data_IF_024521719874
#
_entry.id   IF_024521719874
#
_cell.length_a   1.000
_cell.length_b   1.000
_cell.length_c   1.000
_cell.angle_alpha   90.00
_cell.angle_beta   90.00
_cell.angle_gamma   90.00
#
_symmetry.space_group_name_H-M   'P 1'
#
loop_
_entity.id
_entity.type
_entity.pdbx_description
1 polymer ?
#
# COMPACT_ATOMS: atom_id res chain seq x y z
N UNK A 1 13.72 23.71 25.48
CA UNK A 1 14.48 22.30 24.90
C UNK A 1 14.55 22.23 23.28
N UNK A 2 15.68 22.11 22.13
CA UNK A 2 15.51 21.52 21.47
C UNK A 2 15.50 19.67 21.22
N UNK A 3 14.88 18.99 20.08
CA UNK A 3 15.26 17.29 20.30
C UNK A 3 15.91 17.12 18.87
N UNK A 4 14.61 16.23 18.58
CA UNK A 4 14.83 15.54 16.59
C UNK A 4 15.25 16.89 15.63
N UNK A 5 16.28 16.70 15.05
CA UNK A 5 16.47 17.70 14.22
C UNK A 5 16.57 19.38 14.22
N UNK A 6 16.71 19.46 16.05
CA UNK A 6 16.48 20.90 16.22
C UNK A 6 15.03 21.66 16.62
N UNK A 7 14.07 20.84 16.57
CA UNK A 7 12.34 20.86 16.89
C UNK A 7 12.16 20.91 18.25
N UNK A 8 11.25 22.03 18.35
CA UNK A 8 10.79 22.23 19.95
C UNK A 8 10.48 21.10 20.34
N UNK A 9 11.19 21.27 21.76
CA UNK A 9 10.23 20.23 22.62
C UNK A 9 8.99 20.41 23.44
N UNK A 10 8.25 19.84 23.37
CA UNK A 10 6.65 20.53 24.17
C UNK A 10 6.49 18.83 24.79
N UNK A 11 5.79 19.55 25.74
CA UNK A 11 5.24 18.24 26.67
C UNK A 11 3.62 18.01 25.70
N UNK A 12 2.52 17.34 26.71
CA UNK A 12 1.27 16.76 25.61
C UNK A 12 0.11 17.65 25.89
N UNK A 13 0.64 19.19 26.85
CA UNK A 13 0.13 19.96 26.23
C UNK A 13 0.52 21.38 25.60
N UNK A 14 1.71 21.07 25.28
CA UNK A 14 2.33 21.52 24.26
C UNK A 14 3.16 23.16 24.83
N UNK A 15 3.58 23.02 26.00
CA UNK A 15 4.33 23.49 26.57
C UNK A 15 5.52 22.97 26.76
N UNK A 16 6.38 24.28 26.23
CA UNK A 16 7.96 24.07 26.78
C UNK A 16 8.59 23.84 28.25
N UNK A 17 9.87 23.57 27.98
CA UNK A 17 10.54 23.87 29.33
C UNK A 17 10.53 25.25 29.82
N UNK A 18 10.26 26.37 29.22
CA UNK A 18 9.79 27.63 29.91
C UNK A 18 8.63 27.49 30.28
N UNK A 19 8.48 28.09 31.63
CA UNK A 19 7.15 28.48 31.88
C UNK A 19 6.59 29.32 30.86
N UNK A 20 5.10 29.48 30.75
CA UNK A 20 4.21 29.98 29.99
C UNK A 20 4.57 30.38 28.42
N UNK A 21 5.66 29.71 28.25
CA UNK A 21 5.77 29.16 26.34
C UNK A 21 5.36 28.47 26.04
N UNK A 22 4.77 28.29 25.50
CA UNK A 22 4.01 27.32 24.34
C UNK A 22 4.53 27.46 22.90
N UNK A 23 4.74 26.09 22.13
CA UNK A 23 4.73 26.10 20.74
C UNK A 23 4.48 24.69 20.28
N UNK A 24 4.19 25.19 18.66
CA UNK A 24 2.93 24.32 17.98
C UNK A 24 3.22 24.27 16.36
N UNK A 25 2.76 23.31 15.52
CA UNK A 25 3.32 23.63 13.86
C UNK A 25 4.51 22.55 13.55
N UNK A 26 5.12 23.32 12.95
CA UNK A 26 6.04 22.80 11.94
C UNK A 26 7.19 22.49 12.53
N UNK A 27 7.51 23.51 13.93
CA UNK A 27 8.73 23.94 14.43
C UNK A 27 8.49 22.34 15.87
N UNK A 28 7.70 22.19 15.88
CA UNK A 28 7.68 21.01 17.61
C UNK A 28 7.68 19.36 17.17
N UNK A 29 8.61 19.08 17.85
CA UNK A 29 8.58 17.29 17.85
C UNK A 29 7.26 16.98 18.40
N UNK A 30 6.76 15.83 17.65
CA UNK A 30 5.63 15.49 18.00
C UNK A 30 6.05 14.13 18.18
N UNK A 31 4.85 12.87 18.21
CA UNK A 31 5.19 11.26 18.96
C UNK A 31 4.18 10.69 17.19
N UNK A 32 5.53 10.00 16.69
CA UNK A 32 4.58 9.10 15.33
C UNK A 32 3.57 8.43 16.20
N UNK A 33 2.02 8.34 15.55
CA UNK A 33 1.70 6.91 16.42
C UNK A 33 1.39 5.87 16.27
N UNK A 34 2.00 5.44 15.26
CA UNK A 34 2.49 4.03 15.21
C UNK A 34 4.31 3.31 15.73
N UNK A 35 5.02 4.02 15.59
CA UNK A 35 6.14 3.83 16.77
C UNK A 35 6.38 4.47 18.02
N UNK A 36 5.19 5.20 18.62
CA UNK A 36 5.65 6.02 19.27
C UNK A 36 7.31 6.84 19.78
N UNK A 37 7.82 6.60 18.82
CA UNK A 37 9.06 7.71 18.42
C UNK A 37 8.79 8.78 17.91
N UNK A 38 9.88 10.13 18.53
CA UNK A 38 9.77 11.33 18.14
C UNK A 38 9.47 11.57 16.90
N UNK A 39 8.96 12.37 16.37
CA UNK A 39 8.96 12.87 14.68
C UNK A 39 9.17 14.12 14.42
N UNK A 40 9.33 14.98 13.33
CA UNK A 40 8.82 16.27 12.56
C UNK A 40 7.66 15.77 11.71
N UNK A 41 6.81 16.19 11.95
CA UNK A 41 5.54 16.00 10.98
C UNK A 41 5.05 17.76 10.43
N UNK A 42 5.85 18.15 9.16
CA UNK A 42 5.43 19.30 8.56
C UNK A 42 4.24 19.24 7.97
N UNK A 43 2.78 19.53 8.36
CA UNK A 43 1.84 18.71 7.72
C UNK A 43 0.71 19.70 8.47
N UNK A 44 0.05 21.00 7.33
CA UNK A 44 -1.18 22.16 7.70
C UNK A 44 -2.06 21.30 8.84
N UNK A 45 -2.81 20.23 8.27
CA UNK A 45 -3.59 19.70 9.28
C UNK A 45 -3.47 18.64 10.77
N UNK A 46 -2.49 18.66 10.92
CA UNK A 46 -1.46 18.65 12.72
C UNK A 46 -1.18 20.14 13.20
N UNK A 47 -0.86 21.04 12.60
CA UNK A 47 -0.52 22.53 12.94
C UNK A 47 -1.54 22.78 12.98
N UNK A 48 -2.98 23.31 12.33
CA UNK A 48 -4.33 23.44 12.60
C UNK A 48 -5.12 22.73 13.87
N UNK A 49 -4.74 21.70 13.74
CA UNK A 49 -5.71 20.66 15.50
C UNK A 49 -4.66 21.81 16.09
N UNK A 50 -3.43 21.58 16.61
CA UNK A 50 -2.20 22.15 17.92
C UNK A 50 -2.45 23.70 17.88
N UNK A 51 -2.63 24.35 16.93
CA UNK A 51 -3.46 25.63 17.23
C UNK A 51 -4.41 26.23 18.01
N UNK A 52 -5.72 25.03 17.35
CA UNK A 52 -6.70 25.03 18.00
C UNK A 52 -6.45 24.52 19.90
N UNK A 53 -6.06 23.12 20.05
CA UNK A 53 -5.67 22.58 21.24
C UNK A 53 -4.94 23.74 22.48
N UNK A 54 -4.06 24.30 21.81
CA UNK A 54 -2.99 25.04 22.64
C UNK A 54 -3.93 26.47 23.09
N UNK A 55 -4.87 26.81 21.94
CA UNK A 55 -5.44 27.99 22.48
C UNK A 55 -6.63 27.36 23.39
N UNK A 56 -7.08 26.36 23.43
CA UNK A 56 -8.05 25.28 24.35
C UNK A 56 -7.11 25.23 25.58
N UNK A 57 -6.14 24.29 25.74
CA UNK A 57 -5.49 24.84 26.97
C UNK A 57 -4.98 25.79 27.96
N UNK A 58 -4.90 26.82 26.91
CA UNK A 58 -4.18 28.49 27.85
C UNK A 58 -5.66 28.55 28.29
N UNK A 59 -7.08 28.34 27.94
CA UNK A 59 -8.25 28.89 28.44
C UNK A 59 -8.80 27.76 29.55
N UNK A 60 -7.87 27.27 29.59
CA UNK A 60 -8.00 25.95 30.77
C UNK A 60 -8.87 24.76 30.50
N UNK A 61 -8.84 24.27 29.12
CA UNK A 61 -9.23 23.07 28.73
C UNK A 61 -8.37 21.71 28.26
N UNK A 62 -8.75 20.85 29.11
CA UNK A 62 -7.96 19.55 28.69
C UNK A 62 -7.84 18.88 27.43
N UNK A 63 -7.10 19.18 27.04
CA UNK A 63 -6.00 18.82 25.17
C UNK A 63 -4.83 18.37 25.85
N UNK A 64 -4.88 16.91 24.76
CA UNK A 64 -3.25 16.62 24.97
C UNK A 64 -3.23 16.67 23.49
N UNK A 65 -2.04 16.78 22.89
CA UNK A 65 -1.51 16.38 21.76
C UNK A 65 -1.16 14.92 21.40
N UNK A 66 -1.66 14.14 20.67
CA UNK A 66 -1.94 12.61 20.05
C UNK A 66 -1.04 12.17 19.55
N UNK A 67 -0.04 13.33 18.71
CA UNK A 67 0.78 12.92 17.91
C UNK A 67 0.47 12.98 16.30
N UNK A 68 0.88 12.29 15.63
CA UNK A 68 0.53 12.39 14.23
C UNK A 68 0.88 11.19 13.49
N UNK A 69 0.42 10.47 12.75
CA UNK A 69 0.55 9.09 12.11
C UNK A 69 0.54 10.12 10.28
N UNK A 70 1.17 10.95 9.93
CA UNK A 70 1.61 11.68 8.72
C UNK A 70 0.97 11.56 7.30
N UNK A 71 -0.34 12.01 7.34
CA UNK A 71 -1.20 11.92 6.33
C UNK A 71 -0.86 12.80 5.18
N UNK A 72 -0.42 12.57 4.01
CA UNK A 72 0.14 13.58 2.91
C UNK A 72 -0.07 13.42 1.32
N UNK A 73 -0.38 14.69 0.92
CA UNK A 73 -1.02 14.09 -0.67
C UNK A 73 0.01 15.34 -1.63
N UNK A 74 0.26 15.14 -2.36
CA UNK A 74 0.70 15.95 -3.37
C UNK A 74 0.24 15.65 -4.96
N UNK A 75 -0.04 16.91 -5.78
CA UNK A 75 -0.51 16.78 -7.04
C UNK A 75 0.74 16.75 -7.79
N UNK A 76 1.31 16.02 -8.82
CA UNK A 76 2.25 16.29 -9.90
C UNK A 76 1.47 16.22 -11.61
N UNK A 77 1.54 17.02 -11.69
CA UNK A 77 0.86 17.28 -13.32
C UNK A 77 -0.37 16.69 -13.19
N UNK A 78 -0.38 15.53 -13.50
CA UNK A 78 -2.05 14.72 -13.67
C UNK A 78 -2.02 13.89 -13.14
N UNK A 79 -0.98 13.65 -12.52
CA UNK A 79 -1.04 12.57 -11.14
C UNK A 79 -0.57 13.23 -10.04
N UNK A 80 -1.67 12.33 -8.87
CA UNK A 80 -1.93 12.68 -7.19
C UNK A 80 -1.11 11.19 -6.83
N UNK A 81 -0.30 11.76 -5.86
CA UNK A 81 0.17 10.71 -4.93
C UNK A 81 0.11 11.55 -3.32
N UNK A 82 -0.41 10.35 -2.95
CA UNK A 82 -0.61 10.30 -1.18
C UNK A 82 -0.23 9.15 -0.43
N UNK A 83 0.32 9.56 0.98
CA UNK A 83 0.47 8.90 1.77
C UNK A 83 -0.14 8.55 3.00
N UNK A 84 -0.34 7.99 4.06
CA UNK A 84 -0.19 7.78 5.57
C UNK A 84 0.66 6.47 6.39
N UNK A 85 0.58 7.19 7.82
CA UNK A 85 1.61 6.28 8.49
C UNK A 85 3.06 6.02 8.20
N UNK A 86 3.70 4.63 8.17
CA UNK A 86 5.07 4.50 7.26
C UNK A 86 4.94 4.32 6.27
N UNK A 87 5.95 4.57 5.83
CA UNK A 87 6.49 4.10 4.59
C UNK A 87 6.99 2.46 5.11
N UNK A 88 7.19 1.39 3.86
CA UNK A 88 7.66 0.07 4.10
C UNK A 88 9.26 0.30 4.80
N UNK A 89 9.97 1.54 4.38
CA UNK A 89 11.40 1.38 4.87
C UNK A 89 11.27 1.74 6.18
N UNK A 90 10.41 2.91 6.40
CA UNK A 90 10.40 3.46 7.90
C UNK A 90 9.99 2.25 8.66
N UNK A 91 8.90 1.87 8.56
CA UNK A 91 8.40 0.44 9.36
C UNK A 91 9.83 -0.52 9.49
N UNK A 92 10.14 -0.79 8.11
CA UNK A 92 12.11 -1.60 8.65
C UNK A 92 12.73 -1.21 9.25
N UNK A 93 13.18 0.29 9.13
CA UNK A 93 14.37 0.66 9.71
C UNK A 93 13.37 1.02 11.49
N UNK A 94 12.40 0.98 11.98
CA UNK A 94 11.75 0.92 13.19
C UNK A 94 11.83 -0.66 13.84
N UNK A 95 12.30 -1.66 13.13
CA UNK A 95 12.24 -3.23 13.37
C UNK A 95 10.94 -3.73 13.30
N UNK A 96 9.48 -2.86 12.84
CA UNK A 96 8.44 -3.68 12.73
C UNK A 96 8.57 -4.89 11.53
N UNK A 97 7.77 -6.00 11.77
CA UNK A 97 7.91 -7.18 11.53
C UNK A 97 6.82 -6.66 10.59
N UNK A 98 7.27 -6.57 9.01
CA UNK A 98 6.62 -5.89 8.03
C UNK A 98 6.19 -6.84 7.19
N UNK A 99 4.75 -6.71 6.50
CA UNK A 99 4.23 -7.20 5.03
C UNK A 99 4.30 -5.98 4.30
N UNK A 100 4.27 -6.52 2.78
CA UNK A 100 3.60 -5.74 1.80
C UNK A 100 2.86 -6.29 0.71
N UNK A 101 1.64 -5.69 0.65
CA UNK A 101 1.03 -5.84 -0.51
C UNK A 101 0.34 -4.82 -1.90
N UNK A 102 0.53 -4.55 -2.51
CA UNK A 102 0.49 -3.66 -3.83
C UNK A 102 -1.14 -4.09 -4.63
N UNK A 103 -1.93 -3.31 -5.02
CA UNK A 103 -3.14 -3.44 -5.99
C UNK A 103 -3.31 -2.58 -7.40
N UNK A 104 -3.58 -2.81 -8.10
CA UNK A 104 -3.87 -2.13 -9.04
C UNK A 104 -5.70 -2.05 -9.14
N UNK A 105 -6.22 -0.63 -8.85
CA UNK A 105 -7.41 -0.75 -9.21
C UNK A 105 -8.15 0.97 -9.91
N UNK A 106 -8.91 0.84 -10.04
CA UNK A 106 -9.43 2.21 -10.71
C UNK A 106 -10.67 2.76 -9.50
N UNK A 107 -10.62 4.25 -9.89
CA UNK A 107 -11.12 5.34 -9.23
C UNK A 107 -12.82 5.00 -8.98
N UNK A 108 -13.35 4.39 -10.32
CA UNK A 108 -14.47 4.30 -10.28
C UNK A 108 -14.69 2.39 -11.52
N UNK A 109 -16.27 2.39 -11.11
CA UNK A 109 -16.07 0.90 -11.76
C UNK A 109 -15.80 0.89 -13.58
N UNK A 110 -14.92 0.21 -13.61
CA UNK A 110 -14.23 0.14 -14.76
C UNK A 110 -15.32 0.35 -16.49
N UNK A 111 -16.37 -0.15 -16.45
CA UNK A 111 -16.98 -0.06 -17.29
C UNK A 111 -17.72 1.27 -17.44
N UNK A 112 -17.79 1.90 -16.38
CA UNK A 112 -18.00 3.88 -16.73
C UNK A 112 -17.39 4.56 -17.05
N UNK A 113 -17.93 5.51 -18.03
CA UNK A 113 -16.47 6.40 -18.55
C UNK A 113 -15.53 7.22 -17.92
N UNK A 114 -14.66 7.43 -18.43
CA UNK A 114 -14.51 7.98 -17.31
C UNK A 114 -13.19 7.45 -16.30
N UNK A 115 -13.70 6.24 -16.21
CA UNK A 115 -12.78 5.50 -15.35
C UNK A 115 -11.10 5.75 -15.49
N UNK A 116 -10.60 6.08 -14.12
CA UNK A 116 -8.85 6.10 -14.42
C UNK A 116 -8.19 4.94 -13.45
N UNK A 117 -6.80 4.46 -13.70
CA UNK A 117 -6.25 3.28 -12.95
C UNK A 117 -5.14 4.07 -11.78
N UNK A 118 -5.80 3.62 -10.55
CA UNK A 118 -4.82 4.03 -9.46
C UNK A 118 -4.06 2.94 -8.86
N UNK A 119 -2.79 3.26 -8.04
CA UNK A 119 -1.72 1.98 -7.33
C UNK A 119 -2.13 2.13 -6.10
N UNK A 120 -2.41 1.35 -5.35
CA UNK A 120 -2.47 1.35 -3.96
C UNK A 120 -1.07 0.49 -3.43
N UNK A 121 -0.77 0.76 -2.39
CA UNK A 121 0.25 -0.52 -1.28
C UNK A 121 -0.20 -0.13 0.31
N UNK A 122 0.28 -1.39 0.60
CA UNK A 122 -0.35 -1.51 2.06
C UNK A 122 0.67 -1.84 2.91
N UNK A 123 1.25 -1.59 3.88
CA UNK A 123 2.68 -1.80 4.47
C UNK A 123 1.99 -1.99 6.03
N UNK A 124 2.01 -3.47 6.65
CA UNK A 124 1.52 -4.07 7.63
C UNK A 124 1.96 -5.02 8.26
N UNK A 125 1.58 -5.75 9.73
CA UNK A 125 2.03 -6.90 9.93
C UNK A 125 1.53 -7.78 9.68
N UNK A 126 2.33 -8.81 9.14
CA UNK A 126 1.62 -10.12 8.75
C UNK A 126 1.14 -11.13 9.68
N UNK A 127 1.51 -11.21 10.60
CA UNK A 127 0.34 -11.66 11.55
C UNK A 127 -0.72 -11.45 12.11
N UNK A 128 -0.41 -9.85 13.02
CA UNK A 128 -1.56 -9.57 14.04
C UNK A 128 -2.58 -8.52 12.97
N UNK A 129 -2.06 -8.16 11.75
CA UNK A 129 -2.98 -7.48 10.85
C UNK A 129 -2.78 -6.29 10.73
N UNK A 130 -2.06 -5.19 11.74
CA UNK A 130 -1.92 -3.97 12.22
C UNK A 130 -1.73 -3.33 11.00
N UNK A 131 -2.27 -2.13 10.36
CA UNK A 131 -1.74 -1.13 9.36
C UNK A 131 -0.81 -0.57 9.85
N UNK A 132 0.06 -0.18 9.50
CA UNK A 132 1.41 0.88 9.60
C UNK A 132 1.36 1.82 8.60
N UNK A 133 0.52 1.73 7.53
CA UNK A 133 0.86 2.41 6.48
C UNK A 133 0.48 2.35 5.30
N UNK A 134 -0.08 3.40 4.37
CA UNK A 134 -0.04 3.42 2.62
C UNK A 134 0.28 3.99 1.85
N UNK A 135 0.04 4.21 0.91
CA UNK A 135 0.81 4.74 -0.37
C UNK A 135 -0.40 4.42 -1.48
N UNK A 136 -0.68 5.66 -1.83
CA UNK A 136 -1.46 5.54 -3.50
C UNK A 136 -0.75 6.85 -5.20
N UNK A 137 -0.76 5.76 -5.82
CA UNK A 137 -0.96 7.02 -7.01
C UNK A 137 -1.44 7.26 -7.97
N UNK A 138 -2.48 7.99 -8.93
CA UNK A 138 -3.07 7.85 -9.83
C UNK A 138 -3.60 9.51 -9.97
N UNK A 139 -4.68 9.21 -11.57
CA UNK A 139 -5.04 10.71 -11.60
C UNK A 139 -6.02 11.28 -10.89
N UNK A 140 -6.83 9.85 -10.30
CA UNK A 140 -8.23 10.51 -9.29
C UNK A 140 -8.39 9.61 -8.05
N UNK A 141 -9.33 9.47 -7.59
CA UNK A 141 -9.53 8.73 -6.34
C UNK A 141 -8.34 8.24 -5.22
N UNK A 142 -7.50 9.12 -5.31
CA UNK A 142 -6.42 8.12 -4.67
C UNK A 142 -6.67 9.00 -2.99
N UNK A 143 -6.81 10.69 -2.87
CA UNK A 143 -7.17 10.68 -1.93
C UNK A 143 -8.60 10.14 -0.99
N UNK A 144 -9.35 9.95 -1.17
CA UNK A 144 -10.94 9.49 -1.06
C UNK A 144 -9.92 7.87 -0.43
N UNK A 145 -8.91 7.09 -0.87
CA UNK A 145 -8.11 5.59 -0.54
C UNK A 145 -7.41 6.08 0.48
N UNK A 146 -6.91 7.10 0.29
CA UNK A 146 -5.93 7.68 1.80
C UNK A 146 -6.46 8.39 3.01
N UNK A 147 -7.67 8.35 2.74
CA UNK A 147 -8.09 9.29 3.81
C UNK A 147 -9.03 7.65 4.70
N UNK A 148 -9.40 7.22 3.91
CA UNK A 148 -9.95 5.72 4.44
C UNK A 148 -9.15 5.12 4.94
N UNK A 149 -7.63 4.71 4.43
CA UNK A 149 -7.18 4.04 5.18
C UNK A 149 -6.11 4.69 6.48
N UNK A 150 -6.14 5.81 6.45
CA UNK A 150 -5.67 6.78 7.20
C UNK A 150 -6.73 6.70 8.53
N UNK A 151 -8.07 6.81 8.19
CA UNK A 151 -8.92 6.50 9.12
C UNK A 151 -9.19 5.15 9.61
N UNK A 152 -8.61 4.16 9.49
CA UNK A 152 -8.52 2.67 9.79
C UNK A 152 -7.44 2.71 10.48
N UNK A 153 -6.14 3.12 10.45
CA UNK A 153 -5.08 3.24 11.36
C UNK A 153 -5.54 4.13 12.21
N UNK A 154 -5.96 5.27 12.21
CA UNK A 154 -6.65 6.19 13.76
C UNK A 154 -7.44 5.30 14.72
N UNK A 155 -8.17 4.39 13.52
CA UNK A 155 -9.27 3.71 14.20
C UNK A 155 -8.70 2.13 14.89
N UNK A 156 -7.87 2.18 14.30
CA UNK A 156 -6.75 0.54 15.06
C UNK A 156 -7.76 -0.44 14.49
N UNK A 157 -8.28 -0.27 12.90
CA UNK A 157 -8.66 -1.58 12.43
C UNK A 157 -7.65 -2.52 11.56
N UNK A 158 -7.73 -3.33 11.56
CA UNK A 158 -6.79 -4.50 11.02
C UNK A 158 -6.89 -4.55 9.28
N UNK A 159 -6.14 -5.29 8.78
CA UNK A 159 -6.38 -6.07 7.43
C UNK A 159 -7.28 -6.81 7.50
N UNK A 160 -7.98 -7.22 8.13
CA UNK A 160 -8.54 -8.11 8.59
C UNK A 160 -10.32 -7.47 8.47
N UNK A 161 -10.00 -6.60 9.10
CA UNK A 161 -11.47 -5.24 8.67
C UNK A 161 -12.05 -4.80 7.48
N UNK A 162 -10.72 -4.55 6.79
CA UNK A 162 -11.16 -3.52 5.63
C UNK A 162 -11.67 -3.74 4.62
N UNK A 163 -11.78 -5.87 4.36
CA UNK A 163 -12.96 -6.22 3.19
C UNK A 163 -14.24 -5.90 3.74
N UNK A 164 -14.66 -6.28 5.22
CA UNK A 164 -15.76 -5.73 5.64
C UNK A 164 -16.48 -4.05 5.19
N UNK A 165 -15.72 -3.33 5.13
CA UNK A 165 -15.76 -2.02 5.28
C UNK A 165 -16.78 -1.62 4.01
N UNK A 166 -17.73 -1.14 4.20
CA UNK A 166 -18.81 -0.73 3.56
C UNK A 166 -19.01 0.55 3.15
N UNK A 167 -18.60 1.25 1.69
CA UNK A 167 -18.57 2.44 0.97
C UNK A 167 -19.55 2.59 -0.08
N UNK A 168 -19.39 3.86 0.14
CA UNK A 168 -21.11 4.58 -0.93
C UNK A 168 -20.69 3.66 -2.45
N UNK A 169 -21.46 3.08 -2.94
CA UNK A 169 -21.29 2.69 -4.34
C UNK A 169 -22.61 2.90 -5.16
N UNK A 170 -22.20 3.55 -6.04
CA UNK A 170 -22.45 3.23 -7.47
C UNK A 170 -21.59 3.54 -8.68
N UNK A 171 -22.16 3.22 -10.48
CA UNK A 171 -20.79 2.85 -11.20
C UNK A 171 -20.16 4.77 -11.09
N UNK A 172 -20.21 5.34 -11.45
CA UNK A 172 -19.78 6.76 -11.16
C UNK A 172 -18.95 7.10 -10.19
N UNK A 173 -18.65 6.92 -9.06
CA UNK A 173 -18.40 7.19 -7.50
C UNK A 173 -16.97 5.83 -7.07
N UNK A 174 -17.15 4.69 -7.21
CA UNK A 174 -16.75 3.60 -7.15
C UNK A 174 -16.41 2.04 -7.60
N UNK A 175 -16.04 1.22 -7.29
CA UNK A 175 -16.57 -0.14 -7.64
C UNK A 175 -17.46 -1.21 -6.40
N UNK A 176 -17.89 -2.02 -6.53
CA UNK A 176 -18.90 -2.59 -5.55
C UNK A 176 -17.45 -3.32 -4.56
N UNK A 177 -16.44 -3.65 -5.06
CA UNK A 177 -15.48 -4.00 -4.39
C UNK A 177 -14.39 -2.71 -4.45
N UNK A 178 -14.75 -1.67 -3.40
CA UNK A 178 -13.25 -0.95 -3.54
C UNK A 178 -12.22 -1.32 -3.11
N UNK A 179 -11.04 -0.73 -3.92
CA UNK A 179 -9.56 -0.60 -4.09
C UNK A 179 -9.03 -1.16 -2.51
N UNK A 180 -9.71 -0.61 -1.54
CA UNK A 180 -9.27 -0.64 -0.03
C UNK A 180 -9.75 -2.11 0.46
N UNK A 181 -11.34 -1.82 -0.07
CA UNK A 181 -11.48 -3.82 0.30
C UNK A 181 -10.81 -4.99 -0.58
N UNK A 182 -10.33 -4.67 -1.71
CA UNK A 182 -9.20 -5.44 -2.50
C UNK A 182 -7.86 -5.10 -1.92
N UNK A 183 -7.69 -4.22 -1.44
CA UNK A 183 -6.05 -4.39 -0.82
C UNK A 183 -6.35 -5.28 0.52
N UNK A 184 -7.55 -5.14 1.23
CA UNK A 184 -7.76 -6.05 2.59
C UNK A 184 -7.57 -7.46 2.19
N UNK A 185 -8.66 -8.05 1.35
CA UNK A 185 -8.26 -9.28 0.44
C UNK A 185 -7.09 -9.74 0.57
N UNK A 186 -6.10 -8.77 -0.46
CA UNK A 186 -4.73 -9.37 -0.89
C UNK A 186 -4.01 -9.23 0.42
N UNK A 187 -4.23 -8.73 1.23
CA UNK A 187 -3.03 -8.72 2.31
C UNK A 187 -3.67 -9.60 3.28
N UNK A 188 -4.94 -10.26 3.43
CA UNK A 188 -5.59 -11.34 4.24
C UNK A 188 -4.80 -12.48 3.62
N UNK A 189 -4.88 -12.85 2.15
CA UNK A 189 -4.78 -14.06 1.67
C UNK A 189 -2.99 -14.17 2.14
N UNK A 190 -2.32 -13.09 2.36
CA UNK A 190 -0.62 -13.27 2.69
C UNK A 190 -0.66 -13.74 3.68
N UNK A 191 -1.24 -12.93 4.62
CA UNK A 191 -1.28 -13.60 5.98
C UNK A 191 -1.78 -14.82 6.71
N UNK A 192 -2.77 -15.20 5.61
CA UNK A 192 -3.20 -16.61 6.26
C UNK A 192 -2.25 -17.55 5.35
N UNK A 193 -1.55 -17.05 4.43
CA UNK A 193 -0.39 -18.33 3.63
C UNK A 193 -1.61 -18.74 2.59
N UNK A 194 -2.38 -18.20 2.09
CA UNK A 194 -2.99 -18.56 0.82
C UNK A 194 -2.34 -18.41 -0.21
N UNK A 195 -1.52 -17.14 -0.23
CA UNK A 195 -0.53 -16.10 -1.40
C UNK A 195 0.84 -16.33 -0.70
N UNK A 196 1.57 -16.61 -1.63
CA UNK A 196 3.01 -16.00 -1.23
C UNK A 196 3.56 -14.91 -2.35
N UNK A 197 3.83 -13.85 -2.22
CA UNK A 197 4.43 -12.42 -2.60
C UNK A 197 5.17 -12.30 -2.79
N UNK A 198 6.09 -12.09 -4.20
CA UNK A 198 7.53 -11.75 -4.74
C UNK A 198 7.22 -10.25 -5.17
N UNK A 199 8.01 -9.13 -4.02
CA UNK A 199 8.28 -7.50 -4.67
C UNK A 199 8.99 -7.63 -6.22
N UNK A 200 8.13 -6.37 -6.71
CA UNK A 200 9.29 -6.10 -7.98
C UNK A 200 10.35 -6.52 -7.70
N UNK A 201 11.07 -5.54 -6.79
CA UNK A 201 12.68 -5.52 -6.22
C UNK A 201 13.10 -6.86 -6.00
N UNK A 202 12.61 -7.93 -5.59
CA UNK A 202 13.19 -9.37 -5.77
C UNK A 202 12.86 -9.72 -6.79
N UNK A 203 12.15 -9.55 -7.54
CA UNK A 203 12.18 -10.97 -9.21
C UNK A 203 13.22 -10.48 -9.62
N UNK A 204 14.07 -10.05 -10.06
CA UNK A 204 15.90 -10.53 -10.73
C UNK A 204 16.32 -11.04 -9.58
N UNK A 205 16.31 -11.42 -8.62
CA UNK A 205 16.85 -12.21 -7.52
C UNK A 205 16.41 -13.86 -8.02
N UNK A 206 15.01 -13.85 -7.90
CA UNK A 206 14.30 -14.53 -7.53
C UNK A 206 14.77 -15.98 -9.19
N UNK A 207 14.48 -14.95 -10.35
CA UNK A 207 14.70 -15.25 -11.63
C UNK A 207 16.27 -15.67 -11.64
N UNK A 208 17.35 -15.29 -10.61
CA UNK A 208 18.67 -15.61 -11.24
C UNK A 208 19.04 -16.60 -10.32
N UNK A 209 17.95 -16.85 -9.38
CA UNK A 209 18.28 -18.30 -8.39
C UNK A 209 17.31 -19.36 -9.10
N UNK A 210 16.61 -19.57 -10.49
CA UNK A 210 16.47 -20.44 -11.04
C UNK A 210 14.86 -20.44 -10.70
N UNK A 211 14.20 -19.35 -10.89
CA UNK A 211 12.92 -19.55 -10.59
C UNK A 211 12.17 -18.76 -12.25
N UNK A 212 11.06 -19.69 -12.53
CA UNK A 212 10.62 -18.98 -14.15
C UNK A 212 9.48 -17.76 -13.75
N UNK A 213 9.51 -16.99 -14.81
CA UNK A 213 8.00 -16.46 -14.47
C UNK A 213 7.26 -16.69 -15.60
N UNK A 214 6.15 -16.79 -15.18
CA UNK A 214 4.79 -17.25 -15.97
C UNK A 214 3.73 -16.46 -15.94
N UNK A 215 3.64 -15.56 -17.43
CA UNK A 215 2.83 -14.95 -17.47
C UNK A 215 1.45 -15.36 -17.84
N UNK A 216 -0.11 -15.49 -17.09
CA UNK A 216 -0.79 -15.90 -17.68
C UNK A 216 -1.92 -14.80 -18.00
N UNK A 217 -1.26 -13.76 -18.85
CA UNK A 217 -2.20 -12.97 -19.44
C UNK A 217 -2.52 -13.31 -20.97
N UNK A 218 -3.53 -13.12 -21.75
CA UNK A 218 -4.08 -13.33 -23.12
C UNK A 218 -2.89 -12.56 -23.73
N UNK A 219 -2.84 -13.23 -25.23
CA UNK A 219 -1.97 -13.11 -26.04
C UNK A 219 -1.68 -11.76 -26.86
N UNK A 220 -3.05 -10.68 -26.41
CA UNK A 220 -3.56 -9.04 -27.15
C UNK A 220 -3.10 -8.48 -25.99
N UNK A 221 -2.67 -9.11 -24.50
CA UNK A 221 -2.56 -7.96 -23.61
C UNK A 221 -0.91 -8.17 -23.59
N UNK A 222 -0.09 -9.11 -24.08
CA UNK A 222 1.37 -9.17 -24.11
C UNK A 222 1.63 -8.57 -25.30
N UNK A 223 0.97 -8.24 -26.28
CA UNK A 223 1.16 -7.33 -27.89
C UNK A 223 1.54 -5.82 -27.47
N UNK A 224 1.10 -5.95 -26.56
CA UNK A 224 1.49 -4.20 -25.87
C UNK A 224 2.56 -4.24 -24.75
N UNK A 225 3.34 -4.98 -25.00
CA UNK A 225 4.18 -5.09 -23.51
C UNK A 225 4.36 -6.36 -22.74
N UNK A 226 5.54 -7.32 -22.87
CA UNK A 226 5.62 -8.29 -22.16
C UNK A 226 7.17 -8.32 -21.61
N UNK A 227 6.96 -9.70 -20.20
CA UNK A 227 8.38 -9.71 -19.50
C UNK A 227 9.62 -10.39 -20.77
N UNK A 228 10.50 -10.00 -20.22
CA UNK A 228 11.56 -11.01 -21.31
C UNK A 228 11.91 -12.10 -20.59
N UNK A 229 11.59 -13.57 -21.59
CA UNK A 229 11.75 -14.82 -21.19
C UNK A 229 10.94 -15.49 -20.44
N UNK A 230 9.60 -14.92 -19.94
CA UNK A 230 8.57 -15.21 -19.47
C UNK A 230 7.75 -16.37 -20.03
N UNK A 231 7.76 -17.74 -19.51
CA UNK A 231 6.68 -18.43 -19.98
C UNK A 231 4.99 -17.77 -20.35
N UNK A 232 4.75 -17.89 -21.31
CA UNK A 232 3.39 -17.45 -21.70
C UNK A 232 2.16 -18.45 -21.43
N UNK A 233 1.12 -18.58 -20.40
CA UNK A 233 0.32 -19.85 -20.67
C UNK A 233 -0.99 -18.88 -20.31
N UNK A 234 -2.48 -18.45 -21.06
CA UNK A 234 -3.25 -17.94 -20.28
C UNK A 234 -3.85 -18.30 -19.53
N UNK A 235 -4.55 -18.03 -18.60
CA UNK A 235 -5.18 -18.40 -17.58
C UNK A 235 -6.15 -19.01 -17.66
N UNK A 236 -7.09 -19.11 -18.82
CA UNK A 236 -7.66 -19.48 -19.21
C UNK A 236 -7.53 -21.09 -19.66
N UNK A 237 -6.52 -21.20 -19.52
CA UNK A 237 -6.05 -22.46 -20.40
C UNK A 237 -4.96 -23.02 -19.81
N UNK A 238 -4.78 -22.57 -18.39
CA UNK A 238 -3.69 -23.24 -17.34
C UNK A 238 -3.95 -24.57 -16.91
N UNK A 239 -5.13 -24.53 -16.83
CA UNK A 239 -6.02 -26.01 -15.76
C UNK A 239 -5.33 -27.08 -17.13
N UNK A 240 -5.87 -27.05 -17.95
CA UNK A 240 -5.66 -28.44 -19.42
C UNK A 240 -4.28 -27.97 -19.72
N UNK A 241 -2.87 -27.14 -19.50
CA UNK A 241 -1.65 -27.02 -19.78
C UNK A 241 -1.10 -27.17 -18.28
N UNK A 242 -1.53 -27.61 -17.61
CA UNK A 242 -0.68 -27.81 -16.31
C UNK A 242 0.61 -28.83 -16.57
N UNK A 243 0.54 -29.99 -17.60
CA UNK A 243 1.69 -30.81 -17.80
C UNK A 243 2.51 -30.47 -18.30
N UNK A 244 2.23 -29.23 -18.81
CA UNK A 244 3.46 -28.31 -19.74
C UNK A 244 4.84 -27.83 -18.70
N UNK A 245 4.35 -27.72 -17.48
CA UNK A 245 5.02 -27.53 -16.32
C UNK A 245 5.97 -28.32 -15.71
N UNK A 246 7.02 -27.99 -15.37
CA UNK A 246 7.61 -28.58 -14.78
C UNK A 246 7.47 -28.66 -12.79
N UNK A 247 7.08 -30.00 -12.42
CA UNK A 247 7.22 -30.10 -11.32
C UNK A 247 8.25 -29.60 -10.00
N UNK A 248 9.30 -29.68 -10.61
CA UNK A 248 10.51 -29.26 -10.30
C UNK A 248 11.36 -27.74 -10.34
N UNK A 249 10.30 -26.97 -10.74
CA UNK A 249 10.66 -25.45 -10.94
C UNK A 249 9.87 -24.56 -10.17
N UNK A 250 9.74 -23.72 -9.71
CA UNK A 250 9.39 -22.46 -8.61
C UNK A 250 8.94 -21.51 -9.75
N UNK A 251 8.21 -21.46 -9.86
CA UNK A 251 7.08 -20.38 -10.69
C UNK A 251 6.44 -18.74 -10.09
N UNK A 252 7.00 -18.05 -10.69
CA UNK A 252 6.66 -16.56 -10.27
C UNK A 252 5.48 -16.07 -11.05
N UNK A 253 4.41 -15.55 -10.67
CA UNK A 253 3.23 -16.00 -11.75
C UNK A 253 2.80 -14.42 -12.02
N UNK A 254 2.66 -14.01 -12.87
CA UNK A 254 2.04 -12.44 -13.52
C UNK A 254 1.18 -12.50 -14.36
N UNK A 255 0.02 -11.46 -13.60
CA UNK A 255 -1.19 -11.22 -14.90
C UNK A 255 -0.71 -9.77 -14.95
N UNK A 256 -1.88 -8.97 -15.34
CA UNK A 256 -1.87 -7.83 -15.53
C UNK A 256 -1.81 -6.77 -14.59
N UNK A 257 -2.71 -7.56 -13.32
CA UNK A 257 -3.25 -6.69 -11.88
C UNK A 257 -3.16 -7.38 -10.93
N UNK A 258 -3.13 -8.37 -10.96
CA UNK A 258 -2.82 -9.55 -9.74
C UNK A 258 -3.63 -10.90 -9.29
N UNK A 259 -5.20 -10.32 -9.64
CA UNK A 259 -6.32 -11.10 -9.42
C UNK A 259 -5.66 -12.77 -10.39
N UNK A 260 -5.68 -12.83 -11.20
CA UNK A 260 -5.24 -13.92 -12.24
C UNK A 260 -4.34 -14.39 -12.32
N UNK A 261 -3.11 -13.80 -11.79
CA UNK A 261 -2.11 -14.14 -11.00
C UNK A 261 -2.11 -15.39 -9.63
N UNK A 262 -3.00 -14.94 -8.79
CA UNK A 262 -3.41 -14.86 -7.56
C UNK A 262 -3.90 -16.30 -7.80
N UNK A 263 -5.31 -16.23 -8.61
CA UNK A 263 -5.62 -17.67 -8.97
C UNK A 263 -4.89 -18.43 -9.44
N UNK A 264 -3.88 -18.37 -10.24
CA UNK A 264 -3.26 -19.13 -10.88
C UNK A 264 -2.45 -19.55 -10.19
N UNK A 265 -1.56 -19.16 -9.06
CA UNK A 265 -0.78 -19.43 -7.71
C UNK A 265 -1.38 -20.71 -7.06
N UNK A 266 -2.91 -20.57 -6.84
CA UNK A 266 -3.77 -21.15 -6.30
C UNK A 266 -3.91 -22.89 -6.88
N UNK A 267 -4.28 -22.33 -8.38
CA UNK A 267 -4.24 -23.53 -9.51
C UNK A 267 -2.74 -24.63 -9.03
N UNK A 268 -2.02 -23.84 -9.39
CA UNK A 268 -0.62 -24.07 -9.28
C UNK A 268 -0.25 -25.42 -8.37
N UNK A 269 -0.25 -24.06 -6.92
CA UNK A 269 -0.11 -25.05 -5.57
C UNK A 269 -1.04 -26.32 -5.22
N UNK A 270 -2.47 -26.43 -5.77
CA UNK A 270 -2.96 -27.58 -5.45
C UNK A 270 -2.56 -28.50 -6.50
N UNK A 271 -2.04 -28.33 -7.57
CA UNK A 271 -1.34 -29.49 -8.83
C UNK A 271 0.08 -29.83 -8.41
N UNK A 272 0.33 -29.12 -6.89
CA UNK A 272 1.81 -29.62 -6.43
C UNK A 272 2.86 -29.16 -6.84
N UNK A 273 2.99 -27.80 -7.81
CA UNK A 273 4.07 -26.97 -8.16
C UNK A 273 4.01 -25.83 -7.23
N UNK A 274 5.31 -25.24 -6.94
CA UNK A 274 5.83 -24.52 -6.44
C UNK A 274 5.01 -23.23 -7.04
N UNK A 275 4.96 -22.11 -6.35
CA UNK A 275 4.35 -20.99 -7.39
C UNK A 275 3.95 -19.66 -5.86
N UNK A 276 4.97 -18.47 -6.86
CA UNK A 276 4.21 -17.34 -5.69
C UNK A 276 4.09 -16.39 -6.61
N UNK A 277 3.01 -15.10 -6.21
CA UNK A 277 2.56 -14.23 -6.94
C UNK A 277 3.52 -13.01 -7.15
N UNK A 278 3.67 -12.84 -8.39
CA UNK A 278 4.09 -11.32 -8.75
C UNK A 278 3.49 -10.25 -8.04
N UNK A 279 3.68 -9.41 -6.74
CA UNK A 279 3.09 -8.53 -5.98
C UNK A 279 3.28 -7.05 -7.07
N UNK A 280 1.26 -6.71 -7.49
CA UNK A 280 1.51 -5.68 -7.78
C UNK A 280 1.37 -6.17 -9.76
N UNK A 281 1.86 -6.86 -9.83
CA UNK A 281 2.09 -7.87 -11.78
C UNK A 281 2.67 -6.81 -12.38
N UNK A 282 1.89 -7.20 -13.28
CA UNK A 282 2.29 -6.40 -14.96
C UNK A 282 2.13 -4.76 -14.48
N UNK A 283 1.24 -4.37 -14.23
CA UNK A 283 1.14 -2.89 -14.26
C UNK A 283 1.84 -1.91 -13.30
N UNK A 284 2.03 -2.88 -12.25
CA UNK A 284 3.50 -2.01 -11.07
C UNK A 284 4.26 -2.19 -11.79
N UNK A 285 4.73 -3.52 -12.28
CA UNK A 285 6.61 -3.31 -12.81
C UNK A 285 6.69 -2.83 -14.05
N UNK A 286 5.79 -2.07 -15.08
CA UNK A 286 5.67 -1.86 -16.19
C UNK A 286 6.44 -0.39 -15.96
N UNK A 287 5.68 0.20 -14.21
CA UNK A 287 5.85 1.57 -13.72
C UNK A 287 7.41 1.87 -12.83
N UNK A 288 7.91 0.67 -13.10
CA UNK A 288 9.13 0.82 -11.84
C UNK A 288 10.36 -0.16 -12.07
N UNK A 289 10.15 -0.33 -13.87
CA UNK A 289 11.05 -1.57 -14.50
C UNK A 289 11.03 -1.47 -15.64
N UNK A 290 10.24 -0.25 -16.58
CA UNK A 290 10.13 -0.71 -18.05
C UNK A 290 11.49 -1.00 -18.90
N UNK A 291 12.59 -0.98 -18.60
CA UNK A 291 13.96 -1.50 -18.69
C UNK A 291 13.64 -2.70 -19.33
N UNK A 292 13.27 -3.33 -18.06
CA UNK A 292 13.39 -4.89 -17.95
C UNK A 292 12.68 -5.55 -18.98
N UNK A 293 11.15 -4.64 -19.17
CA UNK A 293 10.73 -5.33 -20.55
C UNK A 293 10.48 -5.57 -21.84
N UNK A 294 9.77 -6.10 -22.74
CA UNK A 294 9.87 -5.59 -24.19
C UNK A 294 8.63 -5.07 -24.82
N UNK A 295 8.33 -4.69 -26.03
CA UNK A 295 7.56 -4.13 -26.29
C UNK A 295 6.63 -3.29 -25.74
N UNK A 296 7.24 -1.86 -25.10
CA UNK A 296 6.39 -0.74 -24.20
C UNK A 296 6.53 0.05 -24.29
#
# INVERSE_FOLDING_TARGET
>A
ATGLRGGIVVDEHYQTNQPDIYAVGDAVVVKQQITQEDALISLASPANRQGRQVADVIAGLERKNQGSIGTAIVRVFDLTAASTGLSERAAKAAGLTTAVVHISGKDHAGYYPGATDLQLKLVFHPTTGEIYGAQGIGAKGVDKRIDILATAIKGQLTIFDLPELEFTYAPPFGSAKDPVNMLGYAAMNLAEGLSENVQWYELSNELANGAVLLDVRNPAEQANGQFKNAVSIPLNELRERLEELDKSTKYIVSCHSGLRSYIAERMLKQAGISAKNLDGAFALYRMVKPEELENV
#
